data_IF_640163619835
#
_entry.id   IF_640163619835
#
_cell.length_a   1.000
_cell.length_b   1.000
_cell.length_c   1.000
_cell.angle_alpha   90.00
_cell.angle_beta   90.00
_cell.angle_gamma   90.00
#
_symmetry.space_group_name_H-M   'P 1'
#
loop_
_entity.id
_entity.type
_entity.pdbx_description
1 polymer ?
#
# COMPACT_ATOMS: atom_id res chain seq x y z
N UNK A 1 -23.54 0.83 16.35
CA UNK A 1 -22.35 0.29 16.25
C UNK A 1 -21.48 0.29 15.19
N UNK A 2 -20.36 0.82 15.00
CA UNK A 2 -19.37 0.96 13.87
C UNK A 2 -18.65 0.20 13.39
N UNK A 3 -18.33 -0.47 12.58
CA UNK A 3 -17.30 -1.59 12.23
C UNK A 3 -16.40 -1.63 11.42
N UNK A 4 -15.23 -1.81 12.00
CA UNK A 4 -14.09 -0.98 11.07
C UNK A 4 -13.65 -2.81 9.85
N UNK A 5 -13.38 -2.58 8.47
CA UNK A 5 -13.37 -3.48 7.80
C UNK A 5 -11.88 -3.04 6.96
N UNK A 6 -10.82 -3.94 7.46
CA UNK A 6 -9.29 -3.55 6.36
C UNK A 6 -9.14 -4.60 4.90
N UNK A 7 -9.28 -3.59 3.97
CA UNK A 7 -10.12 -3.97 2.77
C UNK A 7 -8.13 -4.20 2.26
N UNK A 8 -7.89 -5.33 2.06
CA UNK A 8 -6.59 -6.16 1.12
C UNK A 8 -6.92 -6.39 -0.03
N UNK A 9 -6.44 -6.10 -1.34
CA UNK A 9 -6.46 -6.69 -2.41
C UNK A 9 -6.69 -7.81 -2.75
N UNK A 10 -5.66 -8.99 -1.99
CA UNK A 10 -6.16 -10.72 -2.33
C UNK A 10 -5.68 -10.75 -3.97
N UNK A 11 -6.01 -12.17 -4.38
CA UNK A 11 -5.72 -12.75 -5.26
C UNK A 11 -6.61 -13.62 -5.66
N UNK A 12 -6.86 -14.35 -6.94
CA UNK A 12 -7.49 -15.12 -7.40
C UNK A 12 -6.31 -16.57 -7.37
N UNK A 13 -6.29 -16.67 -6.61
CA UNK A 13 -5.05 -17.85 -6.59
C UNK A 13 -5.50 -18.44 -5.08
N UNK A 14 -5.82 -20.19 -4.78
CA UNK A 14 -5.93 -21.01 -3.82
C UNK A 14 -4.84 -20.73 -2.90
N UNK A 15 -5.05 -20.38 -1.78
CA UNK A 15 -4.18 -20.64 -0.24
C UNK A 15 -3.69 -19.09 -0.14
N UNK A 16 -3.38 -17.86 -1.19
CA UNK A 16 -2.54 -16.84 -1.22
C UNK A 16 -2.90 -16.09 -0.20
N UNK A 17 -5.06 -16.01 -0.16
CA UNK A 17 -5.45 -14.86 0.59
C UNK A 17 -5.45 -15.56 1.92
N UNK A 18 -5.16 -16.95 2.51
CA UNK A 18 -4.88 -17.33 3.61
C UNK A 18 -3.84 -16.80 3.95
N UNK A 19 -3.02 -17.12 3.63
CA UNK A 19 -1.14 -17.10 4.03
C UNK A 19 -1.17 -15.05 3.94
N UNK A 20 -1.74 -14.42 3.18
CA UNK A 20 -1.82 -13.05 3.38
C UNK A 20 -2.48 -12.47 4.74
N UNK A 21 -3.57 -13.56 4.84
CA UNK A 21 -4.38 -13.43 6.31
C UNK A 21 -3.78 -13.37 7.33
N UNK A 22 -2.90 -14.64 7.95
CA UNK A 22 -2.04 -14.79 8.84
C UNK A 22 -0.89 -13.95 9.24
N UNK A 23 -0.31 -13.87 7.68
CA UNK A 23 0.84 -12.77 7.86
C UNK A 23 0.61 -11.37 8.27
N UNK A 24 -1.25 -10.83 7.98
CA UNK A 24 -1.53 -9.08 8.20
C UNK A 24 -2.08 -9.90 9.38
N UNK A 25 -2.78 -10.48 10.08
CA UNK A 25 -3.22 -11.12 11.45
C UNK A 25 -2.30 -10.79 12.82
N UNK A 26 -0.89 -11.14 12.08
CA UNK A 26 0.24 -10.88 13.73
C UNK A 26 0.49 -9.64 13.49
N UNK A 27 0.63 -8.80 12.86
CA UNK A 27 0.96 -7.83 12.84
C UNK A 27 0.28 -7.09 13.90
N UNK A 28 -1.28 -7.50 14.80
CA UNK A 28 -2.23 -6.98 15.39
C UNK A 28 -2.29 -7.70 16.84
N UNK A 29 -1.23 -9.12 17.11
CA UNK A 29 -1.61 -9.93 17.67
C UNK A 29 -1.35 -9.63 19.58
N UNK A 30 -0.65 -8.16 19.30
CA UNK A 30 -1.04 -7.60 20.68
C UNK A 30 -1.67 -6.10 21.04
N UNK A 31 -2.71 -5.99 19.68
CA UNK A 31 -3.24 -5.14 19.39
C UNK A 31 -4.83 -5.06 19.99
N UNK A 32 -5.37 -4.63 21.09
CA UNK A 32 -6.82 -4.85 20.95
C UNK A 32 -7.56 -3.66 20.07
N UNK A 33 -7.37 -4.10 18.76
CA UNK A 33 -8.47 -3.69 17.57
C UNK A 33 -9.12 -4.72 17.20
N UNK A 34 -10.78 -4.08 17.05
CA UNK A 34 -11.60 -5.00 16.75
C UNK A 34 -11.67 -4.92 15.20
N UNK A 35 -11.77 -6.01 14.26
CA UNK A 35 -12.25 -5.23 12.67
C UNK A 35 -12.22 -6.64 12.22
N UNK A 36 -12.56 -6.78 11.16
CA UNK A 36 -13.41 -7.56 10.13
C UNK A 36 -12.10 -7.49 8.42
N UNK A 37 -11.41 -8.21 8.37
CA UNK A 37 -10.41 -8.45 7.25
C UNK A 37 -11.72 -8.79 5.83
N UNK A 38 -11.18 -8.20 4.67
CA UNK A 38 -12.03 -8.17 3.65
C UNK A 38 -11.29 -8.48 2.24
N UNK A 39 -11.08 -9.12 1.11
CA UNK A 39 -10.46 -9.17 -0.18
C UNK A 39 -11.34 -8.48 -1.42
N UNK A 40 -10.57 -7.84 -2.38
CA UNK A 40 -10.99 -7.20 -3.22
C UNK A 40 -11.00 -8.40 -4.47
N UNK A 41 -10.07 -9.14 -4.36
CA UNK A 41 -10.11 -10.40 -5.34
C UNK A 41 -10.06 -11.69 -4.50
N UNK A 42 -10.37 -12.72 -5.05
CA UNK A 42 -10.87 -13.87 -4.22
C UNK A 42 -12.28 -14.41 -4.65
N UNK A 43 -12.08 -15.71 -4.22
CA UNK A 43 -13.41 -16.50 -3.90
C UNK A 43 -14.50 -16.50 -2.18
N UNK A 44 -13.63 -16.16 -1.48
CA UNK A 44 -13.92 -16.19 -0.06
C UNK A 44 -13.58 -14.92 0.25
N UNK A 45 -14.40 -14.50 1.73
CA UNK A 45 -14.10 -13.39 2.37
C UNK A 45 -13.91 -11.97 1.81
N UNK A 46 -14.30 -11.70 0.24
CA UNK A 46 -14.90 -10.64 -0.62
C UNK A 46 -15.32 -9.65 0.64
N UNK A 47 -14.84 -8.48 -0.62
CA UNK A 47 -15.70 -7.19 0.27
C UNK A 47 -17.20 -7.28 0.72
N UNK A 48 -17.60 -7.70 -0.69
CA UNK A 48 -18.74 -7.90 -0.52
C UNK A 48 -19.50 -8.43 0.23
N UNK A 49 -18.79 -10.03 0.64
CA UNK A 49 -19.48 -11.02 1.35
C UNK A 49 -19.16 -10.59 2.51
N UNK A 50 -18.02 -10.03 3.52
CA UNK A 50 -18.10 -9.25 4.48
C UNK A 50 -19.19 -8.53 4.96
N UNK A 51 -19.41 -7.36 4.04
CA UNK A 51 -20.69 -6.47 4.58
C UNK A 51 -21.64 -6.78 4.29
N UNK A 52 -21.98 -7.70 3.19
CA UNK A 52 -23.58 -8.49 3.40
C UNK A 52 -24.03 -8.94 4.31
N UNK A 53 -22.54 -10.12 5.43
CA UNK A 53 -22.58 -10.76 6.23
C UNK A 53 -22.88 -10.04 7.35
N UNK A 54 -22.34 -9.11 8.02
CA UNK A 54 -22.09 -8.01 8.90
C UNK A 54 -23.60 -6.95 8.82
N UNK A 55 -24.59 -6.53 7.69
CA UNK A 55 -25.90 -6.40 7.51
C UNK A 55 -26.72 -7.70 8.07
N UNK A 56 -26.44 -8.67 7.79
CA UNK A 56 -27.27 -9.61 8.26
C UNK A 56 -27.34 -10.02 10.01
N UNK A 57 -26.63 -9.17 10.21
CA UNK A 57 -26.64 -9.48 11.69
C UNK A 57 -26.43 -8.03 12.43
N UNK A 58 -27.29 -7.00 11.48
CA UNK A 58 -27.75 -5.83 11.96
C UNK A 58 -27.07 -4.63 11.47
N UNK A 59 -25.81 -4.72 11.35
CA UNK A 59 -24.78 -3.22 11.61
C UNK A 59 -24.80 -2.60 10.32
N UNK A 60 -25.27 -1.38 10.17
CA UNK A 60 -25.21 -0.34 9.59
C UNK A 60 -24.13 0.93 9.06
N UNK A 61 -23.08 0.60 9.86
CA UNK A 61 -22.35 1.48 9.73
C UNK A 61 -20.62 1.18 9.82
N UNK A 62 -20.18 1.20 8.53
CA UNK A 62 -19.10 0.93 8.72
C UNK A 62 -17.96 1.94 8.12
N UNK A 63 -16.58 1.55 8.65
CA UNK A 63 -15.24 2.40 8.08
C UNK A 63 -14.63 1.11 7.59
N UNK A 64 -13.98 1.68 6.24
CA UNK A 64 -13.30 0.89 5.49
C UNK A 64 -11.98 1.53 5.21
N UNK A 65 -11.00 0.72 5.48
CA UNK A 65 -9.53 0.92 5.47
C UNK A 65 -8.68 -0.34 4.49
N UNK A 66 -8.42 0.76 3.40
CA UNK A 66 -7.98 0.34 2.42
C UNK A 66 -6.61 0.12 2.59
N UNK A 67 -6.28 -1.33 2.72
CA UNK A 67 -4.77 -1.91 2.75
C UNK A 67 -4.04 -1.68 1.41
N UNK A 68 -4.14 -0.25 0.92
CA UNK A 68 -3.27 -0.15 -0.29
C UNK A 68 -2.04 0.99 0.02
N UNK A 69 -1.12 1.08 -0.58
CA UNK A 69 -0.29 2.26 -0.39
C UNK A 69 -0.63 3.42 -1.03
N UNK A 70 -1.16 3.41 -2.59
CA UNK A 70 -0.95 4.51 -2.91
C UNK A 70 -2.61 4.48 -3.68
N UNK A 71 -3.56 5.94 -3.81
CA UNK A 71 -4.70 5.75 -4.27
C UNK A 71 -4.65 5.32 -6.16
N UNK A 72 -5.45 4.52 -6.36
CA UNK A 72 -5.14 3.68 -7.98
C UNK A 72 -6.83 3.46 -8.12
N UNK A 73 -7.12 2.19 -8.89
CA UNK A 73 -8.74 1.47 -9.56
C UNK A 73 -8.98 1.38 -8.48
N UNK A 74 -8.13 0.39 -7.57
CA UNK A 74 -9.14 0.02 -6.33
C UNK A 74 -9.16 0.86 -5.33
N UNK A 75 -8.68 1.63 -5.56
CA UNK A 75 -9.33 2.94 -3.97
C UNK A 75 -10.74 3.71 -4.83
N UNK A 76 -10.33 4.25 -6.04
CA UNK A 76 -11.58 5.45 -6.66
C UNK A 76 -12.52 5.06 -7.32
N UNK A 77 -12.26 3.18 -7.89
CA UNK A 77 -13.65 2.40 -8.89
C UNK A 77 -13.89 1.10 -7.82
N UNK A 78 -12.95 0.40 -7.40
CA UNK A 78 -13.61 -0.97 -6.93
C UNK A 78 -14.30 -1.07 -5.96
N UNK A 79 -13.47 -0.40 -4.56
CA UNK A 79 -13.72 -0.26 -3.55
C UNK A 79 -15.20 0.90 -3.04
N UNK A 80 -15.46 1.94 -3.95
CA UNK A 80 -16.47 2.86 -4.51
C UNK A 80 -17.76 1.86 -4.32
N UNK A 81 -17.64 1.03 -5.63
CA UNK A 81 -18.58 0.68 -6.82
C UNK A 81 -19.40 -0.75 -6.18
N UNK A 82 -18.22 -0.97 -5.49
CA UNK A 82 -18.91 -2.48 -4.32
C UNK A 82 -20.04 -2.13 -3.52
N UNK A 83 -19.02 -1.05 -2.75
CA UNK A 83 -20.37 -0.33 -1.66
C UNK A 83 -20.95 -0.07 -1.92
N UNK A 84 -21.63 0.98 -3.02
CA UNK A 84 -22.22 1.69 -3.45
C UNK A 84 -23.73 0.25 -4.23
N UNK A 85 -23.18 -0.71 -4.99
CA UNK A 85 -23.69 -1.67 -5.01
C UNK A 85 -24.72 -1.93 -4.25
N UNK A 86 -23.88 -2.52 -2.96
CA UNK A 86 -24.71 -3.04 -1.52
C UNK A 86 -25.59 -1.87 -1.07
N UNK A 87 -25.21 -0.61 -1.05
CA UNK A 87 -26.11 0.72 -0.49
C UNK A 87 -27.29 0.62 -0.99
N UNK A 88 -27.46 0.43 -2.78
CA UNK A 88 -28.97 0.20 -2.96
C UNK A 88 -29.39 -0.61 -3.12
N UNK A 89 -28.94 -2.20 -3.00
CA UNK A 89 -29.89 -2.81 -1.91
C UNK A 89 -30.21 -2.90 -0.55
N UNK A 90 -29.72 -1.94 0.11
CA UNK A 90 -29.57 -1.71 1.58
C UNK A 90 -29.41 0.04 1.56
N UNK A 91 -30.26 0.45 1.85
CA UNK A 91 -30.01 2.05 1.65
C UNK A 91 -30.11 2.74 2.87
N UNK A 92 -30.32 1.75 4.36
CA UNK A 92 -29.97 2.04 6.02
C UNK A 92 -28.43 2.06 6.18
N UNK A 93 -27.41 1.14 5.13
CA UNK A 93 -25.57 1.43 5.10
C UNK A 93 -25.18 2.41 4.94
N UNK A 94 -24.24 3.17 5.91
CA UNK A 94 -23.37 3.63 5.93
C UNK A 94 -22.28 3.27 6.08
N UNK A 95 -21.33 3.87 5.55
CA UNK A 95 -19.60 3.88 5.15
C UNK A 95 -18.69 5.40 5.11
N UNK A 96 -17.81 5.13 5.79
CA UNK A 96 -16.80 6.13 5.60
C UNK A 96 -15.32 5.18 4.95
N UNK A 97 -14.82 5.47 4.13
CA UNK A 97 -13.35 5.10 3.78
C UNK A 97 -12.07 6.07 3.82
N UNK A 98 -11.10 5.48 4.21
CA UNK A 98 -9.95 6.00 4.82
C UNK A 98 -9.49 5.95 3.59
N UNK A 99 -8.51 7.50 3.95
CA UNK A 99 -7.07 7.69 3.08
C UNK A 99 -6.11 6.30 2.67
N UNK A 100 -5.36 5.62 1.58
CA UNK A 100 -4.58 4.93 1.84
C UNK A 100 -3.41 4.84 2.67
N UNK A 101 -2.94 4.04 2.38
CA UNK A 101 -1.49 4.07 3.92
C UNK A 101 -0.43 5.04 3.73
N UNK A 102 -0.17 4.71 1.82
CA UNK A 102 1.24 5.63 1.71
C UNK A 102 1.25 7.03 1.92
N UNK A 103 0.07 7.57 1.81
CA UNK A 103 0.10 9.09 1.87
C UNK A 103 0.39 9.31 3.51
N UNK A 104 0.28 8.35 4.92
CA UNK A 104 0.47 8.56 6.42
C UNK A 104 1.78 8.80 6.37
N UNK A 105 2.40 9.83 7.02
CA UNK A 105 3.74 10.27 7.23
C UNK A 105 4.48 9.06 8.11
N UNK A 106 3.80 8.40 8.65
CA UNK A 106 4.56 7.15 9.21
C UNK A 106 5.15 6.44 8.26
N UNK A 107 4.88 6.05 7.23
CA UNK A 107 5.07 5.30 5.81
C UNK A 107 6.47 5.93 5.72
N UNK A 108 6.99 7.48 5.22
CA UNK A 108 8.06 8.00 5.46
C UNK A 108 9.21 7.93 6.00
N UNK A 109 8.55 7.58 7.44
CA UNK A 109 9.97 7.16 8.56
C UNK A 109 10.39 5.29 7.78
N UNK A 110 9.23 4.64 7.81
CA UNK A 110 9.68 3.57 7.19
C UNK A 110 10.78 2.88 6.23
N UNK A 111 10.37 4.42 4.89
CA UNK A 111 11.21 4.31 4.26
C UNK A 111 12.48 4.60 4.00
N UNK A 112 12.57 5.87 5.33
CA UNK A 112 13.73 6.10 5.55
C UNK A 112 14.08 5.70 6.44
N UNK A 113 13.72 4.39 7.60
CA UNK A 113 14.63 3.91 7.91
C UNK A 113 15.06 2.48 7.01
N UNK A 114 15.01 2.31 5.98
CA UNK A 114 15.45 1.24 5.04
C UNK A 114 16.38 1.69 4.11
N UNK A 115 16.29 3.38 3.98
CA UNK A 115 17.34 3.64 3.54
C UNK A 115 18.02 3.70 3.87
N UNK A 116 18.35 4.55 5.43
CA UNK A 116 19.37 4.84 6.16
C UNK A 116 20.15 3.88 6.59
N UNK A 117 19.60 2.44 6.99
CA UNK A 117 19.81 0.72 7.35
C UNK A 117 20.58 0.57 5.94
N UNK A 118 20.64 0.65 5.03
CA UNK A 118 21.16 0.19 3.68
C UNK A 118 22.14 1.00 3.49
N UNK A 119 22.45 2.27 3.67
CA UNK A 119 23.67 3.42 3.70
C UNK A 119 24.63 2.90 4.81
N UNK A 120 24.16 3.02 5.73
CA UNK A 120 25.38 2.10 7.31
C UNK A 120 26.25 1.36 6.71
N UNK A 121 25.48 0.05 5.51
CA UNK A 121 26.08 -1.28 5.41
C UNK A 121 26.88 -0.80 3.75
N UNK A 122 26.51 0.05 3.37
CA UNK A 122 26.93 0.24 1.63
C UNK A 122 27.15 1.78 1.47
N UNK A 123 27.91 2.64 2.17
CA UNK A 123 28.34 3.86 1.84
C UNK A 123 28.58 4.37 0.53
N UNK A 124 28.53 3.42 -0.61
CA UNK A 124 29.15 3.90 -2.00
C UNK A 124 27.92 4.09 -2.66
N UNK A 125 27.00 4.25 -1.94
CA UNK A 125 25.68 4.35 -2.54
C UNK A 125 25.10 5.93 -3.17
N UNK A 126 24.90 5.88 -4.50
CA UNK A 126 25.01 7.59 -4.96
C UNK A 126 23.58 7.86 -4.65
N UNK A 127 22.75 7.09 -5.09
CA UNK A 127 21.20 7.74 -5.49
C UNK A 127 20.78 6.42 -4.48
N UNK A 128 18.80 7.10 -4.50
CA UNK A 128 18.27 6.25 -4.09
C UNK A 128 16.86 6.01 -5.58
N UNK A 129 16.68 5.38 -5.80
CA UNK A 129 15.03 5.05 -6.36
C UNK A 129 14.39 4.53 -5.94
N UNK A 130 13.01 4.90 -5.96
CA UNK A 130 11.70 4.64 -5.06
C UNK A 130 10.83 3.68 -6.09
N UNK A 131 11.00 2.90 -6.34
CA UNK A 131 10.37 2.08 -7.43
C UNK A 131 9.09 1.82 -6.90
N UNK A 132 8.11 2.10 -7.84
CA UNK A 132 6.27 1.71 -7.12
C UNK A 132 5.78 1.48 -8.22
N UNK A 133 4.41 1.09 -8.15
CA UNK A 133 3.80 0.30 -8.68
C UNK A 133 3.45 1.30 -10.33
N UNK A 134 3.19 2.71 -9.95
CA UNK A 134 2.46 3.25 -10.71
C UNK A 134 1.03 3.30 -11.35
N UNK A 135 0.23 3.60 -12.13
CA UNK A 135 -0.77 3.39 -13.07
C UNK A 135 -0.81 4.32 -14.22
N UNK A 136 -1.35 3.66 -15.42
CA UNK A 136 -1.39 4.38 -16.38
C UNK A 136 -3.03 5.09 -16.85
N UNK A 137 -3.67 5.24 -15.95
CA UNK A 137 -5.24 5.75 -15.69
C UNK A 137 -4.93 6.79 -14.66
N UNK A 138 -4.46 6.56 -13.80
CA UNK A 138 -4.44 7.84 -12.44
C UNK A 138 -3.14 8.70 -12.15
N UNK A 139 -3.02 9.87 -12.36
CA UNK A 139 -1.86 10.38 -11.76
C UNK A 139 -1.22 10.37 -10.44
N UNK A 140 -2.42 10.06 -9.38
CA UNK A 140 -2.36 10.13 -8.02
C UNK A 140 -0.94 9.35 -7.33
N UNK A 141 -0.74 8.04 -8.17
CA UNK A 141 -0.01 7.66 -7.53
C UNK A 141 1.44 7.86 -7.90
N UNK A 142 1.51 8.53 -8.76
CA UNK A 142 2.77 9.59 -9.17
C UNK A 142 2.87 10.82 -8.05
N UNK A 143 2.04 10.94 -8.03
CA UNK A 143 1.90 12.47 -7.20
C UNK A 143 2.53 11.72 -5.44
N UNK A 144 1.60 10.89 -4.64
CA UNK A 144 2.12 10.68 -3.87
C UNK A 144 3.57 9.82 -3.65
N UNK A 145 4.20 9.20 -4.81
CA UNK A 145 5.44 9.04 -5.01
C UNK A 145 6.65 10.17 -4.72
N UNK A 146 5.66 11.03 -5.51
CA UNK A 146 6.90 12.26 -5.53
C UNK A 146 7.05 13.02 -4.12
N UNK A 147 5.74 13.16 -3.25
CA UNK A 147 5.51 13.64 -2.21
C UNK A 147 6.43 13.03 -1.39
N UNK A 148 6.01 11.66 -1.57
CA UNK A 148 7.40 10.51 -0.36
C UNK A 148 8.67 10.56 -0.57
N UNK A 149 9.01 11.13 -1.97
CA UNK A 149 10.28 10.83 -2.47
C UNK A 149 11.18 12.55 -1.96
N UNK A 150 10.51 13.52 -1.75
CA UNK A 150 10.76 14.77 -1.29
C UNK A 150 10.95 14.61 0.26
N UNK A 151 10.00 13.60 1.05
CA UNK A 151 9.79 13.39 2.65
C UNK A 151 11.01 12.87 3.22
N UNK A 152 11.92 12.19 1.85
CA UNK A 152 12.84 11.49 2.42
C UNK A 152 14.43 11.85 2.13
N UNK A 153 14.09 13.06 1.38
CA UNK A 153 15.39 13.77 0.55
C UNK A 153 15.97 14.42 2.14
N UNK A 154 16.35 13.89 2.92
CA UNK A 154 17.55 13.92 4.45
C UNK A 154 18.75 13.50 4.27
N UNK A 155 19.37 13.07 3.51
CA UNK A 155 20.40 11.63 3.08
C UNK A 155 21.17 12.58 2.68
N UNK A 156 21.50 13.72 2.12
CA UNK A 156 22.44 14.90 1.31
C UNK A 156 22.77 13.98 0.05
N UNK A 157 22.06 12.52 -0.61
CA UNK A 157 21.78 12.06 -2.03
C UNK A 157 20.68 11.70 -2.72
N UNK A 158 20.71 12.15 -3.82
CA UNK A 158 19.56 12.19 -4.61
C UNK A 158 18.14 11.32 -4.18
N UNK A 159 17.09 11.52 -4.60
CA UNK A 159 16.15 10.59 -4.23
C UNK A 159 15.30 10.65 -5.86
N UNK A 160 15.58 9.62 -6.29
CA UNK A 160 14.78 9.41 -7.43
C UNK A 160 13.46 8.51 -7.34
N UNK A 161 12.26 8.65 -8.66
CA UNK A 161 11.28 7.46 -8.79
C UNK A 161 10.95 7.41 -9.98
N UNK A 162 10.73 5.73 -10.01
CA UNK A 162 10.64 4.73 -11.15
C UNK A 162 9.24 4.28 -10.32
N UNK A 163 8.61 4.65 -11.72
CA UNK A 163 6.96 3.87 -11.83
C UNK A 163 6.81 2.59 -12.84
N UNK A 164 6.35 1.44 -12.53
CA UNK A 164 6.34 -0.11 -13.10
C UNK A 164 5.29 0.49 -14.71
N UNK A 165 4.25 1.72 -14.57
CA UNK A 165 3.30 1.65 -15.17
C UNK A 165 2.99 3.06 -15.03
N UNK A 166 2.88 3.52 -16.42
CA UNK A 166 1.62 5.25 -16.34
C UNK A 166 3.03 5.97 -16.83
N UNK A 167 4.44 5.57 -16.69
CA UNK A 167 5.15 6.65 -16.92
C UNK A 167 6.29 6.53 -18.01
N UNK A 168 5.83 5.71 -18.89
CA UNK A 168 6.93 5.40 -20.20
C UNK A 168 7.21 3.73 -19.69
N UNK A 169 8.77 3.29 -20.55
CA UNK A 169 9.38 2.59 -19.92
C UNK A 169 10.16 2.62 -19.02
N UNK A 170 9.60 1.81 -17.46
CA UNK A 170 10.67 1.86 -16.41
C UNK A 170 11.90 1.19 -16.58
N UNK A 171 12.52 0.54 -17.30
CA UNK A 171 14.19 -0.04 -17.75
C UNK A 171 14.79 1.19 -18.45
N UNK A 172 14.13 1.85 -19.75
CA UNK A 172 14.61 3.11 -19.93
C UNK A 172 14.91 4.15 -18.94
N UNK A 173 13.84 4.17 -18.12
CA UNK A 173 13.73 5.22 -16.87
C UNK A 173 15.26 5.01 -15.92
N UNK A 174 14.84 3.84 -15.88
CA UNK A 174 15.91 3.00 -14.92
C UNK A 174 17.46 3.17 -15.58
N UNK A 175 17.27 3.09 -16.83
CA UNK A 175 19.31 2.42 -17.15
C UNK A 175 19.47 4.16 -17.59
N UNK A 176 18.48 5.34 -17.66
CA UNK A 176 19.16 7.02 -17.44
C UNK A 176 19.83 7.13 -16.39
N UNK A 177 18.98 6.71 -14.93
CA UNK A 177 19.30 7.02 -13.59
C UNK A 177 20.65 6.15 -13.34
N UNK A 178 20.89 4.67 -14.13
CA UNK A 178 21.96 4.05 -13.64
C UNK A 178 23.21 4.58 -14.30
N UNK A 179 23.22 4.86 -15.47
CA UNK A 179 23.87 5.33 -16.22
C UNK A 179 25.06 6.66 -15.17
N UNK A 180 24.04 7.51 -14.73
CA UNK A 180 24.76 8.70 -14.16
C UNK A 180 25.16 8.26 -12.59
N UNK A 181 24.68 7.26 -11.53
CA UNK A 181 24.57 6.54 -10.88
C UNK A 181 24.78 5.25 -10.48
N UNK A 182 25.82 4.74 -10.58
CA UNK A 182 26.06 3.55 -11.09
C UNK A 182 25.94 2.88 -10.10
N UNK A 183 25.85 3.22 -8.63
CA UNK A 183 25.74 2.61 -7.58
C UNK A 183 24.25 3.19 -6.39
N UNK A 184 23.53 2.21 -7.20
CA UNK A 184 21.80 2.76 -7.30
C UNK A 184 21.05 1.90 -6.25
N UNK A 185 20.08 2.32 -4.80
CA UNK A 185 20.02 1.43 -4.08
C UNK A 185 18.26 1.88 -4.57
N UNK A 186 17.29 0.67 -4.94
CA UNK A 186 16.32 0.60 -5.28
C UNK A 186 15.26 0.49 -3.85
N UNK A 187 14.68 1.09 -4.00
CA UNK A 187 13.96 0.51 -2.37
C UNK A 187 11.85 0.24 -2.78
N UNK A 188 11.77 -0.81 -3.46
CA UNK A 188 10.28 -1.52 -3.60
C UNK A 188 9.48 -0.64 -2.54
N UNK A 189 8.33 0.45 -3.34
CA UNK A 189 7.66 0.90 -2.80
C UNK A 189 5.81 -0.33 -2.56
N UNK A 190 6.12 -1.30 -1.83
CA UNK A 190 4.94 -2.34 -2.41
C UNK A 190 4.68 -3.14 -0.71
N UNK A 191 3.30 -3.33 -0.31
CA UNK A 191 3.69 -3.91 0.71
C UNK A 191 4.25 -5.07 1.39
N UNK A 192 4.14 -6.01 -0.09
CA UNK A 192 4.82 -7.39 0.16
C UNK A 192 5.82 -7.32 -1.06
N UNK A 193 6.97 -8.11 -0.68
CA UNK A 193 7.99 -9.09 -1.47
C UNK A 193 7.60 -10.09 -2.34
N UNK A 194 6.42 -10.08 -2.62
CA UNK A 194 5.42 -11.11 -3.55
C UNK A 194 6.00 -11.08 -5.24
N UNK A 195 5.40 -11.82 -5.91
CA UNK A 195 5.64 -12.16 -7.38
C UNK A 195 6.24 -11.36 -8.40
N UNK A 196 5.18 -9.77 -7.95
CA UNK A 196 5.41 -8.74 -9.10
C UNK A 196 6.98 -8.28 -8.71
N UNK A 197 7.49 -7.89 -7.39
CA UNK A 197 8.74 -6.98 -6.88
C UNK A 197 9.75 -8.24 -7.08
N UNK A 198 9.41 -9.26 -6.97
CA UNK A 198 10.45 -9.96 -6.78
C UNK A 198 11.01 -10.68 -8.47
N UNK A 199 10.02 -10.72 -9.22
CA UNK A 199 10.12 -10.55 -11.07
C UNK A 199 10.47 -9.08 -11.42
N UNK A 200 9.96 -8.37 -10.82
CA UNK A 200 10.93 -6.56 -11.23
C UNK A 200 12.03 -6.28 -10.86
N UNK A 201 12.48 -7.38 -9.52
CA UNK A 201 14.26 -7.49 -8.86
C UNK A 201 14.92 -8.41 -10.21
N UNK A 202 14.16 -9.43 -10.46
CA UNK A 202 15.15 -10.08 -11.32
C UNK A 202 15.32 -9.53 -12.85
N UNK A 203 14.52 -9.05 -13.51
CA UNK A 203 14.50 -8.29 -14.62
C UNK A 203 15.54 -7.33 -14.69
N UNK A 204 15.45 -6.60 -14.06
CA UNK A 204 16.42 -5.09 -13.66
C UNK A 204 17.84 -5.71 -13.74
N UNK A 205 17.98 -6.76 -12.56
CA UNK A 205 19.15 -7.95 -12.51
C UNK A 205 20.21 -8.43 -13.26
N UNK A 206 18.53 -8.79 -14.85
CA UNK A 206 19.51 -9.67 -15.80
C UNK A 206 20.17 -7.80 -16.92
N UNK A 207 19.80 -6.83 -16.35
CA UNK A 207 20.23 -5.85 -17.24
C UNK A 207 21.81 -5.45 -17.27
N UNK A 208 22.16 -4.84 -18.38
CA UNK A 208 23.96 -5.19 -18.11
C UNK A 208 24.33 -3.53 -17.43
N UNK A 209 23.83 -2.83 -17.17
CA UNK A 209 24.13 -1.56 -16.80
C UNK A 209 23.46 -1.95 -15.13
N UNK A 210 22.86 -2.90 -15.02
CA UNK A 210 22.87 -2.80 -13.52
C UNK A 210 23.41 -3.60 -12.54
N UNK A 211 24.53 -3.98 -12.98
CA UNK A 211 25.02 -4.73 -12.15
C UNK A 211 25.71 -3.89 -10.42
N UNK A 212 26.13 -3.08 -10.39
CA UNK A 212 25.86 -2.29 -8.61
C UNK A 212 24.60 -2.12 -8.48
N UNK A 213 23.53 -2.76 -8.36
CA UNK A 213 22.02 -2.17 -7.73
C UNK A 213 22.19 -3.09 -6.86
N UNK A 214 22.11 -2.29 -5.98
CA UNK A 214 21.20 -2.97 -4.13
C UNK A 214 19.85 -2.10 -3.99
N UNK A 215 19.27 -3.70 -3.41
CA UNK A 215 17.46 -3.97 -3.24
C UNK A 215 17.61 -3.67 -1.94
N UNK A 216 16.29 -2.89 -1.20
CA UNK A 216 16.26 -2.75 0.11
C UNK A 216 15.32 -4.16 -0.35
N UNK A 217 14.35 -4.40 1.36
CA UNK A 217 13.03 -5.22 1.23
C UNK A 217 11.81 -4.14 0.71
N UNK A 218 10.43 -4.49 0.21
CA UNK A 218 9.97 -4.28 0.43
C UNK A 218 9.34 -3.31 2.06
N UNK A 219 8.04 -2.56 1.87
CA UNK A 219 7.26 -2.32 3.21
C UNK A 219 7.38 -3.16 4.10
N UNK A 220 6.89 -4.52 3.24
CA UNK A 220 6.41 -5.48 4.29
C UNK A 220 5.50 -5.29 5.16
N UNK A 221 4.73 -6.12 5.62
CA UNK A 221 4.44 -6.21 7.06
C UNK A 221 4.83 -5.70 8.49
N UNK A 222 5.78 -4.78 8.07
CA UNK A 222 6.73 -4.18 9.29
C UNK A 222 5.25 -3.98 11.23
N UNK A 223 5.90 -3.79 12.35
CA UNK A 223 4.95 -3.29 13.43
C UNK A 223 4.60 -1.98 12.91
N UNK A 224 5.46 -1.00 12.45
CA UNK A 224 4.84 0.36 12.18
C UNK A 224 3.76 0.31 11.73
N UNK A 225 3.86 -0.29 10.50
CA UNK A 225 2.02 -0.59 9.69
C UNK A 225 0.70 -0.16 10.53
N UNK A 226 1.07 -1.35 11.24
CA UNK A 226 -0.23 -1.49 12.65
C UNK A 226 -0.27 -0.38 13.20
N UNK A 227 0.53 0.54 12.99
CA UNK A 227 0.22 2.15 13.77
C UNK A 227 -0.02 3.00 12.21
N UNK A 228 -0.14 3.02 11.37
CA UNK A 228 -0.39 3.62 10.29
C UNK A 228 -2.19 3.25 9.93
N UNK A 229 -2.23 1.69 10.14
CA UNK A 229 -3.59 1.09 9.92
C UNK A 229 -4.58 2.01 11.40
N UNK A 230 -4.13 2.09 12.62
CA UNK A 230 -4.95 2.54 14.08
C UNK A 230 -5.18 3.61 13.50
N UNK A 231 -3.74 4.67 13.37
CA UNK A 231 -4.00 5.91 13.06
C UNK A 231 -5.48 5.63 12.02
N UNK A 232 -5.33 5.14 11.18
CA UNK A 232 -6.52 5.39 9.46
C UNK A 232 -7.67 5.31 10.40
N UNK A 233 -7.91 4.05 11.19
CA UNK A 233 -8.97 3.84 11.99
C UNK A 233 -9.45 5.22 12.92
N UNK A 234 -8.23 5.88 13.54
CA UNK A 234 -9.31 6.47 14.72
C UNK A 234 -9.66 8.10 13.79
N UNK A 235 -8.95 8.48 12.95
CA UNK A 235 -9.49 9.35 11.77
C UNK A 235 -10.58 9.20 11.58
N UNK A 236 -11.13 7.85 10.94
CA UNK A 236 -12.19 7.87 10.62
C UNK A 236 -13.37 7.80 11.76
N UNK A 237 -13.14 7.44 12.83
CA UNK A 237 -14.08 7.53 14.49
C UNK A 237 -14.06 8.66 14.33
N UNK A 238 -13.26 10.10 13.87
CA UNK A 238 -13.34 11.34 14.40
C UNK A 238 -14.63 11.93 13.51
N UNK A 239 -14.60 11.38 12.18
CA UNK A 239 -15.05 11.49 11.51
C UNK A 239 -16.53 11.09 12.08
N UNK A 240 -16.63 10.24 11.99
CA UNK A 240 -17.95 8.89 12.14
C UNK A 240 -19.01 9.63 13.34
N UNK A 241 -18.17 10.08 14.21
CA UNK A 241 -18.93 11.10 15.52
C UNK A 241 -19.31 12.40 15.16
N UNK A 242 -19.02 13.19 13.64
CA UNK A 242 -19.66 14.60 12.87
C UNK A 242 -20.53 13.27 12.25
N UNK A 243 -20.49 13.13 11.28
CA UNK A 243 -21.22 12.58 10.43
C UNK A 243 -22.23 11.59 10.80
N UNK A 244 -22.57 11.13 11.99
CA UNK A 244 -23.75 9.72 12.67
C UNK A 244 -23.89 10.72 13.61
N UNK A 245 -23.65 11.76 14.06
CA UNK A 245 -24.34 12.59 15.24
C UNK A 245 -25.04 13.44 14.72
N UNK A 246 -25.54 13.93 13.43
CA UNK A 246 -27.11 14.37 13.07
C UNK A 246 -27.37 13.20 12.41
#
# INVERSE_FOLDING_TARGET
>A
VVVNILVLHGMNRPGVNESVRENFEQLFNDAQLTYHLAFLEGDTQTLKQVVELLISKGIKHFNIIPILLFPAKHYFEDIPNILKDIKRNYPPMNYIIAEPLGTHQTISNIVKNKIANTLIKNDKVQTVVLLAHGSSTYTEPRQAVQHLAQSCDVFGIPIQTVLLYGAGNYVEHLEKILKQYPQTLIVPLFLRDGYLVQRTKQNIRQQAFAENVTFASAINFVPDLAKVIKDRINELEVLANVCYAS
#
